data_IF_256368900598
#
_entry.id   IF_256368900598
#
_cell.length_a   1.000
_cell.length_b   1.000
_cell.length_c   1.000
_cell.angle_alpha   90.00
_cell.angle_beta   90.00
_cell.angle_gamma   90.00
#
_symmetry.space_group_name_H-M   'P 1'
#
loop_
_entity.id
_entity.type
_entity.pdbx_description
1 polymer ?
#
# COMPACT_ATOMS: atom_id res chain seq x y z
N UNK A 1 26.00 16.13 11.27
CA UNK A 1 26.17 16.46 9.77
C UNK A 1 24.01 16.56 9.63
N UNK A 2 23.80 17.25 9.88
CA UNK A 2 21.85 17.61 9.88
C UNK A 2 21.99 17.27 8.35
N UNK A 3 21.44 16.50 7.54
CA UNK A 3 20.95 16.65 6.25
C UNK A 3 19.86 17.75 6.38
N UNK A 4 20.03 18.76 5.84
CA UNK A 4 19.05 19.26 5.37
C UNK A 4 17.96 18.67 4.23
N UNK A 5 16.67 18.48 4.76
CA UNK A 5 16.30 17.70 3.35
C UNK A 5 16.21 19.29 2.33
N UNK A 6 15.96 18.65 1.06
CA UNK A 6 15.65 19.22 0.52
C UNK A 6 13.87 19.40 0.49
N UNK A 7 13.66 20.84 0.42
CA UNK A 7 11.93 21.38 0.21
C UNK A 7 11.60 20.27 -1.00
N UNK A 8 11.05 18.83 -0.60
CA UNK A 8 10.16 18.47 -1.65
C UNK A 8 9.18 19.63 -2.56
N UNK A 9 9.24 19.52 -3.82
CA UNK A 9 8.65 19.78 -5.11
C UNK A 9 7.24 19.18 -5.04
N UNK A 10 5.89 20.13 -3.97
CA UNK A 10 4.43 19.27 -3.90
C UNK A 10 3.76 18.61 -5.70
N UNK A 11 4.49 17.19 -5.64
CA UNK A 11 3.65 17.14 -6.50
C UNK A 11 1.95 17.01 -6.48
N UNK A 12 1.37 17.91 -6.94
CA UNK A 12 0.19 17.90 -6.69
C UNK A 12 -0.86 16.96 -7.25
N UNK A 13 -1.73 15.89 -6.39
CA UNK A 13 -2.47 14.70 -6.77
C UNK A 13 -3.26 15.78 -7.93
N UNK A 14 -3.50 14.47 -8.87
CA UNK A 14 -4.21 14.64 -9.93
C UNK A 14 -5.98 14.44 -9.47
N UNK A 15 -6.25 15.18 -8.73
CA UNK A 15 -8.06 15.57 -8.15
C UNK A 15 -9.22 14.98 -8.94
N UNK A 16 -8.46 15.58 -10.54
CA UNK A 16 -9.87 15.49 -11.51
C UNK A 16 -9.97 14.10 -11.99
N UNK A 17 -8.43 13.13 -11.90
CA UNK A 17 -8.89 11.57 -12.05
C UNK A 17 -9.18 10.97 -10.60
N UNK A 18 -8.84 11.35 -9.63
CA UNK A 18 -9.38 10.52 -8.20
C UNK A 18 -11.37 10.81 -8.41
N UNK A 19 -11.52 11.97 -9.09
CA UNK A 19 -13.18 12.23 -9.11
C UNK A 19 -13.66 11.61 -10.24
N UNK A 20 -13.00 11.09 -11.11
CA UNK A 20 -13.44 10.07 -12.26
C UNK A 20 -13.33 9.01 -11.98
N UNK A 21 -12.62 8.15 -10.72
CA UNK A 21 -12.33 7.18 -10.73
C UNK A 21 -13.43 7.25 -9.22
N UNK A 22 -13.89 7.76 -8.36
CA UNK A 22 -15.30 7.95 -7.36
C UNK A 22 -16.39 7.49 -8.56
N UNK A 23 -16.55 8.58 -9.34
CA UNK A 23 -18.14 8.74 -10.24
C UNK A 23 -18.01 6.94 -11.08
N UNK A 24 -16.81 6.68 -11.70
CA UNK A 24 -17.17 4.90 -11.94
C UNK A 24 -16.84 4.12 -10.62
N UNK A 25 -16.43 4.45 -9.90
CA UNK A 25 -16.67 3.01 -8.61
C UNK A 25 -17.99 3.16 -7.92
N UNK A 26 -18.52 4.15 -7.56
CA UNK A 26 -19.88 4.83 -6.68
C UNK A 26 -20.88 5.29 -8.06
N UNK A 27 -20.51 4.75 -9.37
CA UNK A 27 -21.67 5.18 -10.63
C UNK A 27 -23.49 5.10 -9.80
N UNK A 28 -23.92 3.68 -9.04
CA UNK A 28 -25.08 3.85 -8.50
C UNK A 28 -25.61 4.67 -8.11
N UNK A 29 -24.95 5.57 -7.62
CA UNK A 29 -25.08 6.79 -6.47
C UNK A 29 -25.01 7.75 -6.92
N UNK A 30 -24.28 8.04 -8.47
CA UNK A 30 -24.97 9.19 -9.32
C UNK A 30 -24.68 10.14 -8.46
N UNK A 31 -23.05 10.10 -8.27
CA UNK A 31 -22.13 11.63 -7.89
C UNK A 31 -22.24 12.68 -8.72
N UNK A 32 -22.22 14.20 -8.48
CA UNK A 32 -22.71 14.69 -10.12
C UNK A 32 -21.39 15.75 -9.73
N UNK A 33 -21.13 16.53 -8.91
CA UNK A 33 -20.13 17.41 -8.06
C UNK A 33 -19.86 17.85 -7.35
N UNK A 34 -18.47 17.88 -7.53
CA UNK A 34 -17.69 18.11 -6.31
C UNK A 34 -17.72 19.28 -5.57
N UNK A 35 -17.56 19.23 -4.15
CA UNK A 35 -18.39 20.28 -3.03
C UNK A 35 -16.62 20.71 -2.21
N UNK A 36 -16.13 20.11 -1.90
CA UNK A 36 -14.60 19.93 -1.49
C UNK A 36 -13.79 18.99 -1.42
N UNK A 37 -12.33 19.14 -1.65
CA UNK A 37 -11.55 18.46 -1.66
C UNK A 37 -10.33 18.54 -0.27
N UNK A 38 -10.29 17.76 0.38
CA UNK A 38 -9.25 17.54 1.29
C UNK A 38 -8.26 16.75 1.43
N UNK A 39 -6.76 17.33 1.12
CA UNK A 39 -5.48 15.86 0.82
C UNK A 39 -4.53 16.69 2.03
N UNK A 40 -4.71 15.42 2.64
CA UNK A 40 -3.54 15.20 3.85
C UNK A 40 -2.62 13.85 3.80
N UNK A 41 -1.00 14.39 4.69
CA UNK A 41 -0.32 12.81 4.45
C UNK A 41 -1.16 12.12 5.20
N UNK A 42 -0.99 10.63 5.15
CA UNK A 42 -1.74 9.58 6.08
C UNK A 42 -0.77 9.32 6.66
N UNK A 43 0.31 9.60 6.84
CA UNK A 43 0.87 8.91 7.84
C UNK A 43 2.05 10.47 8.66
N UNK A 44 2.65 9.92 9.54
CA UNK A 44 3.72 11.16 9.94
C UNK A 44 5.07 10.79 9.20
N UNK A 45 6.10 12.15 9.24
CA UNK A 45 6.84 12.41 8.24
C UNK A 45 8.13 11.06 8.80
N UNK A 46 8.64 10.63 8.06
CA UNK A 46 9.38 9.69 8.21
C UNK A 46 8.85 7.80 8.40
N UNK A 47 8.06 7.78 8.64
CA UNK A 47 6.81 6.45 8.35
C UNK A 47 6.46 6.24 7.20
N UNK A 48 7.08 6.97 5.73
CA UNK A 48 6.96 6.58 4.94
C UNK A 48 8.10 6.07 3.76
N UNK A 49 8.65 5.12 3.79
CA UNK A 49 9.74 4.54 3.23
C UNK A 49 10.04 4.99 2.21
N UNK A 50 9.41 4.32 1.07
CA UNK A 50 9.69 4.00 -0.42
C UNK A 50 8.39 4.51 -1.39
N UNK A 51 7.69 5.93 -0.69
CA UNK A 51 6.59 6.00 -0.99
C UNK A 51 5.56 7.27 -0.58
N UNK A 52 4.66 8.24 -1.35
CA UNK A 52 4.51 9.01 -0.63
C UNK A 52 2.47 8.41 -0.23
N UNK A 53 2.45 8.63 0.75
CA UNK A 53 1.09 8.01 1.23
C UNK A 53 0.06 9.37 1.51
N UNK A 54 -1.13 9.70 0.66
CA UNK A 54 -2.22 10.75 0.97
C UNK A 54 -3.22 10.15 1.49
N UNK A 55 -4.01 10.20 2.63
CA UNK A 55 -5.10 10.34 2.50
C UNK A 55 -6.44 11.98 1.79
N UNK A 56 -7.21 11.06 0.83
CA UNK A 56 -7.86 12.17 0.51
C UNK A 56 -9.56 11.62 0.75
N UNK A 57 -9.67 13.18 0.80
CA UNK A 57 -11.29 13.07 1.35
C UNK A 57 -12.30 13.91 0.11
N UNK A 58 -13.19 13.55 -0.46
CA UNK A 58 -13.74 14.38 -2.03
C UNK A 58 -15.85 14.31 -1.06
N UNK A 59 -16.02 15.65 -0.43
CA UNK A 59 -17.49 15.85 -0.57
C UNK A 59 -18.11 15.97 -2.19
N UNK A 60 -18.85 15.10 -2.25
CA UNK A 60 -19.79 15.04 -3.58
C UNK A 60 -21.38 15.55 -3.37
N UNK A 61 -22.02 15.99 -4.37
CA UNK A 61 -23.45 16.14 -4.21
C UNK A 61 -23.79 14.91 -5.22
N UNK A 62 -24.92 14.33 -4.36
CA UNK A 62 -25.71 12.68 -5.35
C UNK A 62 -26.79 13.31 -5.56
N UNK A 63 -27.25 12.57 -6.48
CA UNK A 63 -29.10 12.80 -6.89
C UNK A 63 -29.62 12.89 -6.28
N UNK A 64 -30.68 13.87 -5.83
CA UNK A 64 -31.61 14.22 -4.83
C UNK A 64 -31.03 15.14 -4.10
N UNK A 65 -29.81 15.91 -4.38
CA UNK A 65 -29.29 17.27 -3.49
C UNK A 65 -28.03 16.33 -2.13
N UNK A 66 -28.29 15.23 -1.63
CA UNK A 66 -27.83 14.83 -0.51
C UNK A 66 -25.83 14.67 -0.67
N UNK A 67 -25.60 15.74 -0.11
CA UNK A 67 -23.49 15.47 0.54
C UNK A 67 -23.40 14.02 0.70
N UNK A 68 -22.16 13.54 -0.01
CA UNK A 68 -21.62 12.11 0.60
C UNK A 68 -20.15 12.52 0.73
N UNK A 69 -19.75 12.15 1.61
CA UNK A 69 -17.95 12.19 2.13
C UNK A 69 -17.35 10.88 1.52
N UNK A 70 -16.37 10.66 0.39
CA UNK A 70 -15.57 9.76 0.28
C UNK A 70 -14.57 9.82 0.68
N UNK A 71 -13.66 8.79 1.17
CA UNK A 71 -12.40 8.80 1.51
C UNK A 71 -11.24 7.61 1.35
N UNK A 72 -9.98 7.70 0.56
CA UNK A 72 -9.32 7.13 0.01
C UNK A 72 -7.76 7.62 0.20
N UNK A 73 -7.19 6.10 -0.11
CA UNK A 73 -5.94 6.63 0.37
C UNK A 73 -4.55 6.19 -1.19
N UNK A 74 -3.98 7.68 -1.30
CA UNK A 74 -3.29 7.50 -2.72
C UNK A 74 -1.85 7.46 -2.34
N UNK A 75 -1.35 6.20 -2.73
CA UNK A 75 -0.01 5.93 -2.48
C UNK A 75 0.34 6.55 -3.68
N UNK A 76 1.64 6.84 -4.22
CA UNK A 76 2.55 7.41 -5.24
C UNK A 76 3.83 7.12 -5.43
N UNK A 77 4.78 7.04 -6.29
CA UNK A 77 6.01 7.28 -6.17
C UNK A 77 6.48 8.20 -5.35
N UNK A 78 8.04 8.63 -5.03
CA UNK A 78 8.86 9.61 -4.83
C UNK A 78 9.98 9.65 -6.09
N UNK A 79 9.39 10.98 -6.80
CA UNK A 79 10.06 11.03 -8.60
C UNK A 79 11.51 11.92 -8.29
N UNK A 80 12.62 11.42 -8.38
CA UNK A 80 14.07 12.10 -8.33
C UNK A 80 15.07 11.99 -7.56
N UNK A 81 14.85 10.73 -7.42
CA UNK A 81 15.96 10.77 -5.55
C UNK A 81 16.85 10.08 -5.75
N UNK A 82 17.77 10.39 -5.23
CA UNK A 82 19.52 8.69 -5.27
C UNK A 82 18.61 7.50 -4.80
N UNK A 83 17.18 7.38 -4.72
CA UNK A 83 16.32 6.74 -4.59
C UNK A 83 15.93 5.49 -5.77
N UNK A 84 16.02 6.15 -6.51
CA UNK A 84 15.23 5.90 -7.76
C UNK A 84 16.57 4.10 -8.20
N UNK A 85 17.77 4.16 -8.17
CA UNK A 85 18.26 3.32 -8.36
C UNK A 85 18.05 2.36 -7.51
N UNK A 86 17.62 2.49 -6.12
CA UNK A 86 17.35 1.29 -5.09
C UNK A 86 15.55 0.98 -5.49
N UNK A 87 14.68 1.64 -5.98
CA UNK A 87 13.37 1.49 -6.00
C UNK A 87 13.37 0.91 -7.40
N UNK A 88 14.09 1.45 -8.59
CA UNK A 88 14.23 0.28 -9.71
C UNK A 88 14.70 -1.38 -9.99
N UNK A 89 15.66 -0.98 -8.87
CA UNK A 89 15.99 -2.12 -8.26
C UNK A 89 15.10 -3.16 -7.38
N UNK A 90 13.89 -2.53 -6.95
CA UNK A 90 12.85 -3.89 -5.82
C UNK A 90 11.59 -3.86 -6.81
N UNK A 91 11.42 -2.67 -8.04
CA UNK A 91 10.57 -3.53 -8.56
C UNK A 91 9.09 -2.49 -7.81
N UNK A 92 9.47 -1.95 -7.11
CA UNK A 92 8.06 -2.21 -5.69
C UNK A 92 6.74 -1.52 -6.36
N UNK A 93 6.54 -0.46 -7.21
CA UNK A 93 4.89 0.08 -7.53
C UNK A 93 4.59 -1.33 -8.47
N UNK A 94 5.46 -1.70 -9.61
CA UNK A 94 4.88 -2.54 -10.16
C UNK A 94 4.30 -4.18 -10.16
N UNK A 95 5.40 -4.23 -8.76
CA UNK A 95 4.82 -6.05 -8.12
C UNK A 95 3.55 -5.27 -7.39
N UNK A 96 3.39 -3.70 -6.81
CA UNK A 96 2.29 -3.64 -5.96
C UNK A 96 0.98 -3.62 -6.67
N UNK A 97 1.21 -2.72 -8.38
CA UNK A 97 0.00 -2.34 -8.68
C UNK A 97 -0.43 -4.06 -9.58
N UNK A 98 0.15 -5.12 -9.53
CA UNK A 98 0.05 -6.16 -10.51
C UNK A 98 -0.81 -6.76 -9.23
N UNK A 99 -0.62 -7.04 -8.14
CA UNK A 99 -1.12 -7.41 -6.71
C UNK A 99 -2.01 -7.22 -6.36
N UNK A 100 -2.64 -5.62 -6.30
CA UNK A 100 -4.15 -5.08 -6.72
C UNK A 100 -4.82 -5.40 -7.63
N UNK A 101 -4.43 -5.23 -9.12
CA UNK A 101 -4.95 -5.15 -9.81
C UNK A 101 -5.24 -6.59 -10.56
N UNK A 102 -4.45 -7.99 -10.34
CA UNK A 102 -4.51 -9.00 -10.72
C UNK A 102 -4.72 -10.07 -9.90
N UNK A 103 -3.41 -10.02 -8.47
CA UNK A 103 -3.41 -11.07 -7.90
C UNK A 103 -4.59 -11.58 -6.56
N UNK A 104 -4.81 -10.28 -6.28
CA UNK A 104 -6.11 -10.23 -5.28
C UNK A 104 -7.88 -10.11 -5.62
N UNK A 105 -8.21 -9.79 -6.81
CA UNK A 105 -8.96 -10.32 -7.63
C UNK A 105 -8.80 -11.94 -8.15
N UNK A 106 -7.98 -12.64 -8.69
CA UNK A 106 -7.55 -14.01 -8.53
C UNK A 106 -8.10 -14.66 -7.36
N UNK A 107 -7.59 -14.31 -6.07
CA UNK A 107 -8.14 -14.50 -4.77
C UNK A 107 -9.12 -14.29 -4.48
N UNK A 108 -10.04 -13.09 -4.50
CA UNK A 108 -11.43 -13.09 -4.59
C UNK A 108 -11.89 -13.95 -5.53
N UNK A 109 -11.73 -14.29 -6.55
CA UNK A 109 -12.02 -15.48 -7.35
C UNK A 109 -12.01 -16.98 -6.83
N UNK A 110 -11.35 -17.24 -6.44
CA UNK A 110 -11.01 -18.42 -5.58
C UNK A 110 -11.85 -18.34 -4.03
N UNK A 111 -12.07 -16.93 -3.44
CA UNK A 111 -13.12 -17.34 -2.00
C UNK A 111 -14.49 -17.60 -3.08
N UNK A 112 -14.68 -17.30 -3.98
CA UNK A 112 -16.52 -17.03 -4.54
C UNK A 112 -16.32 -18.65 -4.53
N UNK A 113 -15.36 -19.42 -5.49
CA UNK A 113 -14.92 -20.99 -5.82
C UNK A 113 -15.41 -21.69 -4.57
N UNK A 114 -14.53 -21.75 -3.74
CA UNK A 114 -14.30 -22.64 -2.37
C UNK A 114 -15.45 -22.13 -1.79
N UNK A 115 -16.71 -21.26 -2.05
CA UNK A 115 -17.84 -20.62 -0.95
C UNK A 115 -17.43 -20.12 0.58
N UNK A 116 -16.08 -19.73 0.38
CA UNK A 116 -15.28 -18.72 1.52
C UNK A 116 -16.23 -17.31 1.60
N UNK A 117 -17.06 -17.49 2.64
CA UNK A 117 -17.86 -16.25 3.26
C UNK A 117 -17.15 -15.44 4.05
N UNK A 118 -15.74 -15.80 4.70
CA UNK A 118 -15.41 -14.72 5.26
C UNK A 118 -14.86 -13.43 4.74
N UNK A 119 -14.84 -12.09 4.93
CA UNK A 119 -14.58 -10.93 4.80
C UNK A 119 -13.21 -11.04 3.85
N UNK A 120 -12.45 -9.95 2.97
CA UNK A 120 -11.59 -10.05 2.04
C UNK A 120 -10.18 -9.20 3.40
N UNK A 121 -8.95 -10.04 3.02
CA UNK A 121 -8.09 -9.64 3.48
C UNK A 121 -7.12 -8.58 3.43
N UNK A 122 -7.64 -7.62 2.12
CA UNK A 122 -7.21 -6.86 1.51
C UNK A 122 -8.06 -5.39 1.39
N UNK A 123 -7.63 -4.57 1.26
CA UNK A 123 -8.57 -3.19 1.05
C UNK A 123 -9.03 -3.28 -0.81
N UNK A 124 -10.29 -2.79 -1.13
CA UNK A 124 -10.48 -2.31 -2.57
C UNK A 124 -9.31 -1.30 -2.92
N UNK A 125 -9.20 -1.79 -4.36
CA UNK A 125 -8.48 -0.84 -5.22
C UNK A 125 -9.41 0.37 -6.48
N UNK A 126 -9.24 1.37 -6.02
CA UNK A 126 -9.85 1.67 -7.00
C UNK A 126 -10.07 2.34 -8.55
N UNK A 127 -8.64 2.52 -8.30
CA UNK A 127 -7.50 2.68 -9.45
C UNK A 127 -6.48 2.80 -9.20
N UNK A 128 -5.41 2.97 -10.81
CA UNK A 128 -4.25 2.80 -10.29
C UNK A 128 -3.32 3.52 -11.71
N UNK A 129 -2.64 4.14 -11.42
CA UNK A 129 -1.35 4.51 -12.50
C UNK A 129 -0.39 3.79 -12.75
N UNK A 130 -0.17 2.92 -13.82
CA UNK A 130 1.14 2.32 -13.79
C UNK A 130 2.20 2.70 -13.53
N UNK A 131 2.99 2.07 -12.88
CA UNK A 131 4.68 2.56 -12.18
C UNK A 131 4.62 3.30 -11.23
N UNK A 132 3.42 4.29 -10.93
CA UNK A 132 3.47 5.55 -10.01
C UNK A 132 2.08 5.70 -9.30
N UNK A 133 1.27 5.19 -9.30
CA UNK A 133 0.39 5.56 -8.39
C UNK A 133 -0.98 4.45 -8.14
N UNK A 134 -1.46 4.29 -6.91
CA UNK A 134 -2.84 3.50 -6.30
C UNK A 134 -3.30 4.23 -5.52
N UNK A 135 -5.19 4.28 -5.71
CA UNK A 135 -5.66 4.36 -5.17
C UNK A 135 -6.50 3.16 -4.53
N UNK A 136 -6.84 3.31 -2.92
CA UNK A 136 -7.53 2.42 -2.40
C UNK A 136 -8.19 2.92 -1.54
N UNK A 137 -8.89 1.96 -1.18
CA UNK A 137 -9.95 2.15 0.14
C UNK A 137 -9.11 2.79 1.57
N UNK A 138 -9.90 3.58 1.97
CA UNK A 138 -9.82 4.18 3.39
C UNK A 138 -10.66 3.08 4.45
N UNK A 139 -9.22 2.17 4.89
CA UNK A 139 -10.52 1.07 6.16
C UNK A 139 -10.17 2.10 7.57
N UNK A 140 -9.82 3.77 7.81
CA UNK A 140 -10.25 4.02 8.76
C UNK A 140 -11.35 4.15 9.02
N UNK A 141 -12.11 4.23 8.09
CA UNK A 141 -13.94 4.52 8.70
C UNK A 141 -14.09 3.35 9.15
N UNK A 142 -13.51 1.82 8.54
CA UNK A 142 -14.20 0.65 9.10
C UNK A 142 -13.54 0.21 10.76
N UNK A 143 -13.14 1.24 10.95
CA UNK A 143 -11.98 1.21 12.72
C UNK A 143 -11.00 0.54 12.30
N UNK A 144 -10.51 0.46 11.21
CA UNK A 144 -8.62 -0.06 11.41
C UNK A 144 -7.89 1.00 11.81
N UNK A 145 -7.00 0.93 12.54
CA UNK A 145 -5.59 1.51 13.13
C UNK A 145 -4.19 0.62 12.63
N UNK A 146 -3.85 1.45 12.46
CA UNK A 146 -2.24 1.25 12.53
C UNK A 146 -1.60 0.84 14.23
N UNK A 147 -1.12 -0.54 13.89
CA UNK A 147 -0.61 -1.07 15.44
C UNK A 147 1.07 -0.47 15.47
N UNK A 148 1.13 0.59 16.84
CA UNK A 148 2.47 0.37 17.60
C UNK A 148 3.60 -0.73 17.32
N UNK A 149 4.36 -0.65 16.15
CA UNK A 149 4.99 -1.63 15.40
C UNK A 149 6.37 -1.34 17.11
N UNK A 150 6.36 -0.40 18.08
CA UNK A 150 7.10 -0.94 19.09
C UNK A 150 6.69 -1.25 20.08
N UNK A 151 5.90 -1.51 20.03
CA UNK A 151 4.81 -2.49 21.42
C UNK A 151 4.00 -3.76 20.80
N UNK A 152 4.90 -5.06 21.91
CA UNK A 152 4.24 -6.33 22.01
C UNK A 152 2.26 -5.77 21.46
N UNK A 153 1.96 -7.06 20.63
CA UNK A 153 0.72 -7.25 20.07
C UNK A 153 0.46 -8.45 21.70
N UNK A 154 -0.84 -8.45 21.56
CA UNK A 154 -1.79 -9.31 22.40
C UNK A 154 -1.61 -10.68 21.70
N UNK A 155 -2.02 -11.89 22.19
CA UNK A 155 -1.57 -13.18 21.56
C UNK A 155 -3.01 -13.70 20.77
N UNK A 156 -3.96 -13.07 20.77
CA UNK A 156 -5.57 -12.58 19.96
C UNK A 156 -5.40 -12.44 18.97
N UNK A 157 -4.46 -10.91 18.92
CA UNK A 157 -4.06 -9.95 17.90
C UNK A 157 -3.08 -11.40 16.76
N UNK A 158 -2.12 -11.37 17.29
CA UNK A 158 -1.20 -12.28 16.99
C UNK A 158 -1.60 -13.69 16.23
N UNK A 159 -2.78 -14.15 16.31
CA UNK A 159 -3.73 -15.40 16.07
C UNK A 159 -4.09 -14.76 14.85
N UNK A 160 -4.85 -13.95 14.79
CA UNK A 160 -5.91 -13.66 13.87
C UNK A 160 -4.91 -12.87 12.37
N UNK A 161 -3.71 -12.32 12.76
CA UNK A 161 -2.70 -11.93 11.58
C UNK A 161 -2.43 -13.34 11.56
N UNK A 162 -1.62 -14.25 11.77
CA UNK A 162 -1.35 -16.17 11.18
C UNK A 162 -2.21 -16.17 10.49
N UNK A 163 -3.78 -16.65 10.82
CA UNK A 163 -5.03 -17.22 10.66
C UNK A 163 -4.94 -16.47 9.05
N UNK A 164 -4.65 -15.27 8.78
CA UNK A 164 -4.84 -14.36 7.72
C UNK A 164 -3.69 -14.53 6.67
N UNK A 165 -2.64 -15.20 7.20
CA UNK A 165 -1.26 -14.87 6.73
C UNK A 165 -1.40 -16.49 6.02
N UNK A 166 -1.80 -17.53 6.51
CA UNK A 166 -2.16 -18.77 6.70
C UNK A 166 -3.12 -18.93 5.28
N UNK A 167 -4.25 -18.06 5.40
CA UNK A 167 -5.43 -18.10 4.35
C UNK A 167 -4.54 -17.44 3.30
N UNK A 168 -4.25 -16.02 3.16
CA UNK A 168 -3.84 -15.87 1.77
C UNK A 168 -2.13 -16.47 1.46
N UNK A 169 -1.42 -17.29 1.94
CA UNK A 169 -0.49 -18.24 1.51
C UNK A 169 -1.32 -19.83 1.04
N UNK A 170 -2.29 -20.32 1.62
CA UNK A 170 -3.17 -21.11 0.88
C UNK A 170 -3.53 -20.88 -0.48
N UNK A 171 -4.75 -19.58 -0.79
CA UNK A 171 -4.67 -19.45 -2.05
C UNK A 171 -3.56 -18.76 -3.18
N UNK A 172 -2.55 -18.31 -2.81
CA UNK A 172 -1.04 -18.16 -3.35
C UNK A 172 -1.03 -19.62 -4.01
N UNK A 173 -0.87 -20.39 -3.09
CA UNK A 173 -0.69 -21.95 -3.09
C UNK A 173 -1.40 -22.64 -4.39
N UNK A 174 -3.00 -22.30 -4.40
CA UNK A 174 -4.01 -22.61 -5.62
C UNK A 174 -3.35 -21.94 -6.67
N UNK A 175 -3.40 -20.72 -6.64
CA UNK A 175 -3.30 -20.34 -8.12
C UNK A 175 -1.85 -20.52 -8.59
N UNK A 176 -0.45 -20.38 -7.86
CA UNK A 176 0.68 -21.36 -8.78
C UNK A 176 0.12 -23.05 -8.94
N UNK A 177 -0.40 -23.92 -8.45
CA UNK A 177 -0.18 -24.81 -8.68
C UNK A 177 -0.83 -24.69 -9.88
N UNK A 178 -2.16 -23.97 -10.38
CA UNK A 178 -3.06 -24.14 -11.41
C UNK A 178 -2.44 -22.91 -12.50
N UNK A 179 -0.75 -22.66 -11.97
CA UNK A 179 -0.18 -21.86 -13.52
C UNK A 179 -0.85 -20.49 -13.54
N UNK A 180 -1.94 -20.13 -12.60
CA UNK A 180 -2.47 -18.76 -12.55
C UNK A 180 -1.40 -16.80 -11.80
N UNK A 181 -0.38 -18.24 -11.23
CA UNK A 181 1.27 -17.61 -10.82
C UNK A 181 1.96 -18.31 -11.43
N UNK A 182 3.04 -17.46 -11.70
CA UNK A 182 4.55 -18.04 -11.88
C UNK A 182 5.03 -17.81 -10.81
N UNK A 183 6.70 -18.44 -10.91
CA UNK A 183 7.98 -18.12 -9.70
C UNK A 183 8.38 -16.76 -10.15
N UNK A 184 7.81 -16.07 -11.06
CA UNK A 184 8.51 -14.34 -11.18
C UNK A 184 7.46 -13.70 -10.30
N UNK A 185 6.28 -14.25 -10.46
CA UNK A 185 5.24 -13.05 -9.17
C UNK A 185 5.97 -13.02 -7.46
N UNK A 186 6.48 -14.35 -7.46
CA UNK A 186 7.32 -14.19 -5.75
C UNK A 186 8.00 -12.41 -6.03
N UNK A 187 8.04 -11.62 -7.14
CA UNK A 187 9.07 -10.42 -7.24
C UNK A 187 10.36 -10.69 -6.33
N UNK A 188 11.11 -9.93 -6.65
CA UNK A 188 13.06 -9.71 -6.43
C UNK A 188 12.70 -9.37 -4.88
N UNK A 189 11.96 -9.84 -4.16
CA UNK A 189 12.25 -9.24 -2.61
C UNK A 189 14.17 -9.61 -2.14
N UNK A 190 14.44 -8.39 -1.48
CA UNK A 190 15.56 -8.28 -1.41
C UNK A 190 16.25 -8.94 0.22
N UNK A 191 15.32 -9.66 0.47
CA UNK A 191 15.75 -9.81 1.75
C UNK A 191 15.65 -11.56 1.47
N UNK A 192 14.93 -12.33 0.40
CA UNK A 192 14.93 -13.22 0.13
C UNK A 192 15.89 -13.85 -0.76
N UNK A 193 16.14 -13.47 -1.28
CA UNK A 193 17.58 -13.43 -2.71
C UNK A 193 19.00 -12.56 -2.45
N UNK A 194 19.86 -13.82 -2.95
CA UNK A 194 21.32 -13.22 -2.10
C UNK A 194 21.98 -12.17 -3.10
N UNK A 195 21.22 -11.03 -3.13
CA UNK A 195 21.57 -9.85 -3.82
C UNK A 195 22.57 -9.26 -3.71
N UNK A 196 23.53 -8.93 -4.60
CA UNK A 196 24.88 -7.42 -4.09
C UNK A 196 23.96 -6.76 -3.33
N UNK A 197 22.98 -5.87 -3.92
CA UNK A 197 22.70 -5.24 -3.03
C UNK A 197 22.18 -5.26 -1.56
N UNK A 198 21.63 -6.49 -1.45
CA UNK A 198 21.20 -6.91 0.08
C UNK A 198 22.52 -7.19 0.76
N UNK A 199 23.12 -7.48 0.58
CA UNK A 199 24.60 -8.14 0.84
C UNK A 199 24.98 -6.43 1.56
N UNK A 200 25.28 -5.66 0.49
CA UNK A 200 25.79 -4.26 0.89
C UNK A 200 25.18 -3.76 1.87
N UNK A 201 23.56 -3.36 1.86
CA UNK A 201 22.95 -2.84 2.59
C UNK A 201 22.59 -3.54 3.91
N UNK A 202 22.46 -4.97 4.44
CA UNK A 202 22.66 -5.34 5.11
C UNK A 202 23.91 -5.55 6.27
N UNK A 203 24.80 -5.66 5.86
CA UNK A 203 26.49 -5.14 6.18
C UNK A 203 26.61 -3.74 6.81
N UNK A 204 26.39 -3.01 5.94
CA UNK A 204 26.59 -1.51 6.47
C UNK A 204 25.83 -1.13 7.36
N UNK A 205 24.14 -1.85 7.29
CA UNK A 205 23.46 -1.25 8.72
C UNK A 205 24.01 -2.17 9.46
N UNK A 206 24.13 -3.22 9.85
CA UNK A 206 24.95 -4.00 10.90
C UNK A 206 25.85 -3.12 11.78
N UNK A 207 27.21 -2.63 10.96
CA UNK A 207 28.02 -2.04 11.02
C UNK A 207 27.63 -0.94 11.67
N UNK A 208 26.12 -0.39 11.01
CA UNK A 208 26.45 1.22 12.16
C UNK A 208 25.57 0.39 13.15
N UNK A 209 24.67 -0.27 13.08
CA UNK A 209 23.74 -0.33 14.66
C UNK A 209 25.02 -1.27 15.51
N UNK A 210 26.20 -1.83 15.04
CA UNK A 210 27.05 -2.47 15.92
C UNK A 210 27.34 -1.03 16.27
N UNK A 211 28.18 0.08 15.96
CA UNK A 211 28.62 1.46 15.95
C UNK A 211 27.86 1.71 17.26
N UNK A 212 26.65 2.21 16.86
CA UNK A 212 25.44 2.85 17.77
C UNK A 212 25.23 2.32 18.99
N UNK A 213 25.35 0.68 19.06
CA UNK A 213 25.23 -0.18 20.54
C UNK A 213 26.62 0.28 21.25
N UNK A 214 27.76 0.44 20.82
CA UNK A 214 28.98 0.60 21.46
C UNK A 214 29.23 1.90 21.96
N UNK A 215 28.69 2.82 21.58
CA UNK A 215 29.25 4.31 21.21
C UNK A 215 28.03 5.07 22.05
N UNK A 216 26.52 4.87 22.22
CA UNK A 216 25.13 5.39 23.03
C UNK A 216 24.43 4.62 23.83
N UNK A 217 24.90 3.10 24.10
CA UNK A 217 24.23 2.29 24.72
C UNK A 217 24.74 2.01 25.92
N UNK A 218 25.94 2.15 26.18
CA UNK A 218 26.65 2.26 27.28
C UNK A 218 26.49 3.31 28.30
#
# INVERSE_FOLDING_TARGET
MVCKMAEGSEHSLDTNWLVSLLKKSFADQKPSVVVNTEVSLASAVGENFLSTVHRVKITMLLKGGRRKRFSFMVKTEIPGGKLDSVMGVLNTFPIECKVYTIILPMMGALMDEFDDKRDSIWSNCFGYRPYTSLVMEDLSFEGYTSIDRTKWQSIEQAQIVLRTLARFHAMSKILLARGLLTEDDRGHNLFVNDTKTFRVLFSSTLKVLSNVIKTKWG
#
